data_IF_950582519751
#
_entry.id   IF_950582519751
#
_cell.length_a   1.000
_cell.length_b   1.000
_cell.length_c   1.000
_cell.angle_alpha   90.00
_cell.angle_beta   90.00
_cell.angle_gamma   90.00
#
_symmetry.space_group_name_H-M   'P 1'
#
loop_
_entity.id
_entity.type
_entity.pdbx_description
1 polymer ?
#
# COMPACT_ATOMS: atom_id res chain seq x y z
N UNK A 1 21.45 12.68 31.88
CA UNK A 1 20.36 12.04 31.38
C UNK A 1 20.45 11.04 30.25
N UNK A 2 20.42 9.92 29.67
CA UNK A 2 20.71 9.19 28.96
C UNK A 2 20.87 10.14 27.61
N UNK A 3 21.66 10.39 26.89
CA UNK A 3 21.77 11.14 25.48
C UNK A 3 20.96 10.53 24.38
N UNK A 4 19.88 11.53 24.28
CA UNK A 4 18.65 11.15 23.54
C UNK A 4 19.48 10.79 21.54
N UNK A 5 18.84 9.30 21.68
CA UNK A 5 19.63 8.70 19.97
C UNK A 5 18.91 9.94 19.04
N UNK A 6 19.74 9.87 17.78
CA UNK A 6 19.75 11.12 16.61
C UNK A 6 19.08 9.48 15.89
N UNK A 7 17.90 10.03 15.12
CA UNK A 7 17.45 9.70 14.11
C UNK A 7 17.60 10.10 12.84
N UNK A 8 18.67 9.45 11.81
CA UNK A 8 18.46 9.61 10.64
C UNK A 8 17.68 8.65 9.16
N UNK A 9 17.80 9.45 8.50
CA UNK A 9 17.51 8.58 7.13
C UNK A 9 18.54 7.63 6.26
N UNK A 10 18.04 6.53 5.99
CA UNK A 10 19.39 6.08 5.60
C UNK A 10 19.10 5.68 4.08
N UNK A 11 18.09 5.41 3.52
CA UNK A 11 17.47 4.80 2.55
C UNK A 11 16.12 5.03 1.97
N UNK A 12 15.63 5.03 0.79
CA UNK A 12 14.72 6.15 0.49
C UNK A 12 14.01 5.05 -1.04
N UNK A 13 12.30 4.62 -0.67
CA UNK A 13 12.17 3.74 -1.86
C UNK A 13 10.70 4.09 -1.84
N UNK A 14 10.19 4.07 -3.16
CA UNK A 14 8.81 4.24 -3.69
C UNK A 14 8.67 3.83 -4.81
N UNK A 15 7.08 3.43 -5.13
CA UNK A 15 6.82 3.22 -5.94
C UNK A 15 5.44 3.95 -6.22
N UNK A 16 5.57 4.80 -7.55
CA UNK A 16 4.54 5.86 -7.26
C UNK A 16 4.73 6.67 -8.87
N UNK A 17 3.25 7.26 -9.17
CA UNK A 17 2.86 7.92 -10.72
C UNK A 17 4.01 8.51 -10.88
N UNK A 18 5.05 9.11 -10.08
CA UNK A 18 6.60 9.66 -11.26
C UNK A 18 7.50 8.84 -11.54
N UNK A 19 7.60 7.30 -10.83
CA UNK A 19 8.83 6.25 -11.24
C UNK A 19 8.38 5.43 -10.18
N UNK A 20 9.22 3.97 -9.75
CA UNK A 20 10.07 3.40 -9.46
C UNK A 20 11.34 3.32 -9.21
N UNK A 21 11.78 3.92 -7.16
CA UNK A 21 12.60 4.02 -6.83
C UNK A 21 13.32 5.35 -6.84
N UNK A 22 14.22 5.51 -5.72
CA UNK A 22 14.25 7.04 -5.84
C UNK A 22 15.14 7.81 -6.75
N UNK A 23 16.04 7.24 -7.86
CA UNK A 23 16.28 7.92 -8.58
C UNK A 23 15.13 8.31 -9.72
N UNK A 24 14.16 7.65 -10.33
CA UNK A 24 13.14 7.70 -11.17
C UNK A 24 12.40 8.64 -10.77
N UNK A 25 11.70 9.08 -9.62
CA UNK A 25 11.12 9.48 -8.85
C UNK A 25 11.70 10.75 -8.63
N UNK A 26 13.14 11.23 -8.09
CA UNK A 26 13.80 12.49 -8.23
C UNK A 26 14.11 13.19 -9.64
N UNK A 27 14.01 12.29 -10.88
CA UNK A 27 14.55 12.69 -11.91
C UNK A 27 13.43 13.63 -12.44
N UNK A 28 12.03 13.15 -12.48
CA UNK A 28 10.28 13.09 -12.76
C UNK A 28 10.34 14.43 -11.66
N UNK A 29 10.94 14.81 -10.32
CA UNK A 29 10.72 16.18 -9.85
C UNK A 29 11.24 16.80 -10.44
N UNK A 30 12.16 16.76 -10.48
CA UNK A 30 13.49 17.63 -10.62
C UNK A 30 13.34 18.17 -11.74
N UNK A 31 12.18 17.55 -13.15
CA UNK A 31 11.95 18.06 -14.36
C UNK A 31 10.85 18.64 -14.24
N UNK A 32 10.19 18.39 -13.37
CA UNK A 32 8.75 18.89 -13.09
C UNK A 32 7.82 18.25 -13.72
N UNK A 33 7.77 16.84 -13.68
CA UNK A 33 7.16 15.97 -14.83
C UNK A 33 5.82 15.85 -13.78
N UNK A 34 4.53 15.49 -14.30
CA UNK A 34 3.64 15.18 -14.06
C UNK A 34 3.17 13.85 -13.85
N UNK A 35 2.73 12.64 -12.90
CA UNK A 35 1.98 11.54 -13.31
C UNK A 35 0.96 11.53 -13.49
N UNK A 36 -0.15 12.58 -13.54
CA UNK A 36 -1.81 12.99 -13.51
C UNK A 36 -2.01 12.56 -15.12
N UNK A 37 -2.69 11.84 -15.27
CA UNK A 37 -3.45 11.43 -16.58
C UNK A 37 -4.23 10.84 -16.73
N UNK A 38 -5.06 11.00 -17.56
CA UNK A 38 -6.21 10.26 -18.10
C UNK A 38 -6.26 8.88 -17.63
N UNK A 39 -7.27 8.03 -16.83
CA UNK A 39 -7.50 7.08 -16.17
C UNK A 39 -8.43 6.26 -17.98
N UNK A 40 -7.53 5.50 -18.50
CA UNK A 40 -7.89 4.53 -19.69
C UNK A 40 -9.32 4.07 -19.65
N UNK A 41 -9.76 3.80 -18.39
CA UNK A 41 -11.27 2.89 -18.46
C UNK A 41 -12.21 4.12 -18.41
N UNK A 42 -11.83 5.22 -18.26
CA UNK A 42 -12.34 5.95 -18.36
C UNK A 42 -12.55 7.55 -19.34
N UNK A 43 -11.68 6.72 -20.48
CA UNK A 43 -11.75 7.46 -22.21
C UNK A 43 -12.87 7.12 -22.62
N UNK A 44 -13.50 8.05 -23.31
CA UNK A 44 -14.85 8.61 -23.82
C UNK A 44 -16.22 8.44 -22.70
N UNK A 45 -15.94 8.55 -21.47
CA UNK A 45 -16.86 8.48 -20.96
C UNK A 45 -17.30 10.06 -19.84
N UNK A 46 -18.76 10.46 -19.59
CA UNK A 46 -18.68 11.56 -19.32
C UNK A 46 -18.88 11.56 -17.52
N UNK A 47 -17.86 11.00 -17.10
CA UNK A 47 -17.13 11.13 -16.05
C UNK A 47 -16.76 12.35 -15.53
N UNK A 48 -17.67 12.57 -14.20
CA UNK A 48 -16.56 14.19 -13.46
C UNK A 48 -15.28 14.25 -12.91
N UNK A 49 -14.63 12.54 -12.77
CA UNK A 49 -13.19 11.92 -12.36
C UNK A 49 -12.66 11.52 -12.93
N UNK A 50 -11.72 11.82 -14.05
CA UNK A 50 -11.10 11.49 -15.29
C UNK A 50 -9.66 10.95 -15.22
N UNK A 51 -9.31 11.79 -14.44
CA UNK A 51 -7.81 11.98 -13.68
C UNK A 51 -7.39 11.57 -12.87
N UNK A 52 -6.15 10.73 -12.95
CA UNK A 52 -5.37 10.14 -11.51
C UNK A 52 -3.74 10.13 -12.08
N UNK A 53 -3.27 10.00 -10.78
CA UNK A 53 -1.64 9.71 -10.88
C UNK A 53 -1.70 7.86 -10.79
N UNK A 54 -1.87 7.83 -11.78
CA UNK A 54 -1.46 5.85 -12.11
C UNK A 54 -0.04 5.35 -11.83
N UNK A 55 0.61 4.26 -11.68
CA UNK A 55 1.75 4.08 -11.47
C UNK A 55 1.89 2.99 -12.82
N UNK A 56 3.05 3.39 -13.57
CA UNK A 56 3.09 3.19 -15.03
C UNK A 56 4.22 2.15 -14.59
N UNK A 57 4.07 0.45 -15.70
CA UNK A 57 5.22 -0.26 -16.06
C UNK A 57 5.96 -0.64 -14.58
N UNK A 58 4.89 -0.84 -13.59
CA UNK A 58 5.21 -1.27 -12.10
C UNK A 58 4.76 -3.04 -12.72
N UNK A 59 5.14 -3.96 -12.46
CA UNK A 59 5.55 -5.23 -11.98
C UNK A 59 5.73 -6.08 -11.16
N UNK A 60 4.52 -6.11 -10.10
CA UNK A 60 4.91 -6.38 -8.79
C UNK A 60 5.48 -7.71 -8.81
N UNK A 61 5.85 -8.67 -9.83
CA UNK A 61 6.06 -9.94 -9.74
C UNK A 61 7.88 -9.61 -10.14
N UNK A 62 8.57 -8.61 -9.99
CA UNK A 62 10.05 -8.61 -10.13
C UNK A 62 10.35 -7.93 -8.76
N UNK A 63 9.92 -7.58 -7.71
CA UNK A 63 10.20 -7.47 -6.58
C UNK A 63 9.39 -8.33 -5.24
N UNK A 64 8.20 -8.53 -5.43
CA UNK A 64 7.78 -9.36 -4.21
C UNK A 64 7.88 -10.87 -4.55
N UNK A 65 9.04 -10.97 -3.43
CA UNK A 65 9.74 -12.42 -3.50
C UNK A 65 9.10 -13.53 -2.18
N UNK A 66 8.47 -14.85 -2.12
CA UNK A 66 8.29 -15.34 -3.33
C UNK A 66 7.11 -14.95 -3.99
N UNK A 67 6.68 -15.04 -5.08
CA UNK A 67 6.17 -14.80 -6.19
C UNK A 67 4.75 -15.25 -5.59
N UNK A 68 4.41 -16.46 -5.26
CA UNK A 68 3.11 -17.05 -4.60
C UNK A 68 2.41 -16.40 -3.48
N UNK A 69 3.23 -15.03 -2.60
CA UNK A 69 2.70 -14.04 -1.92
C UNK A 69 2.26 -13.07 -2.69
N UNK A 70 2.15 -12.83 -4.02
CA UNK A 70 0.87 -12.06 -4.29
C UNK A 70 -0.46 -12.13 -5.12
N UNK A 71 -0.48 -13.59 -4.67
CA UNK A 71 -1.79 -13.91 -4.20
C UNK A 71 -2.64 -12.90 -2.95
N UNK A 72 -1.89 -12.57 -1.95
CA UNK A 72 -2.65 -12.65 -0.66
C UNK A 72 -2.71 -10.71 -0.66
N UNK A 73 -1.57 -10.13 -1.47
CA UNK A 73 -1.10 -8.72 -1.60
C UNK A 73 -2.43 -7.86 -1.99
N UNK A 74 -2.90 -7.00 -1.85
CA UNK A 74 -3.48 -5.97 -3.31
C UNK A 74 -2.65 -4.98 -3.88
N UNK A 75 -3.15 -4.45 -4.89
CA UNK A 75 -2.20 -3.75 -5.48
C UNK A 75 -1.05 -2.75 -4.55
N UNK A 76 -1.89 -2.04 -3.46
CA UNK A 76 -1.43 -0.97 -2.47
C UNK A 76 -0.10 -1.25 -1.79
N UNK A 77 -0.71 -2.98 -1.42
CA UNK A 77 0.47 -3.65 -0.18
C UNK A 77 1.36 -4.02 -1.34
N UNK A 78 1.28 -4.56 -2.30
CA UNK A 78 2.41 -4.56 -3.17
C UNK A 78 3.25 -3.45 -3.75
N UNK A 79 2.98 -2.68 -3.89
CA UNK A 79 3.51 -1.27 -3.70
C UNK A 79 4.38 -0.74 -2.94
N UNK A 80 3.67 -0.92 -1.25
CA UNK A 80 4.27 -1.01 -0.38
C UNK A 80 5.31 -1.58 -0.41
N UNK A 81 5.29 -2.81 -0.03
CA UNK A 81 6.35 -3.89 -0.15
C UNK A 81 7.53 -3.70 -1.34
N UNK A 82 7.70 -3.16 -2.41
CA UNK A 82 8.94 -3.11 -3.28
C UNK A 82 8.89 -1.81 -2.87
N UNK A 83 8.57 -0.46 -2.61
CA UNK A 83 9.29 0.57 -2.05
C UNK A 83 10.02 0.21 -0.92
N UNK A 84 9.52 -0.47 0.26
CA UNK A 84 10.90 -1.18 1.21
C UNK A 84 11.42 -1.72 1.43
N UNK A 85 11.18 -2.71 0.20
CA UNK A 85 12.66 -3.36 -0.75
C UNK A 85 13.65 -2.38 -1.24
N UNK A 86 13.40 -1.67 -1.73
CA UNK A 86 14.10 -0.30 -2.73
C UNK A 86 14.70 0.74 -1.08
N UNK A 87 13.82 0.81 0.16
CA UNK A 87 14.47 1.67 0.41
C UNK A 87 15.53 0.96 1.06
N UNK A 88 15.40 -0.47 1.49
CA UNK A 88 16.30 -1.46 1.91
C UNK A 88 17.34 -1.44 1.34
N UNK A 89 17.22 -2.23 -0.10
CA UNK A 89 18.76 -1.84 -0.78
C UNK A 89 19.21 -0.25 -1.07
N UNK A 90 18.38 0.61 -0.99
CA UNK A 90 18.87 2.32 -0.99
C UNK A 90 20.05 2.28 0.30
N UNK A 91 19.95 1.41 1.69
CA UNK A 91 20.02 1.98 2.81
C UNK A 91 21.09 1.17 2.26
N UNK A 92 22.03 0.18 1.89
CA UNK A 92 22.93 -0.91 1.85
C UNK A 92 22.96 -1.87 2.88
N UNK A 93 21.58 -2.16 3.50
CA UNK A 93 21.29 -2.90 4.36
C UNK A 93 21.03 -4.45 3.66
N UNK A 94 22.55 -4.98 3.49
CA UNK A 94 22.69 -6.17 3.45
C UNK A 94 21.65 -7.39 3.99
N UNK A 95 21.12 -8.49 3.69
CA UNK A 95 20.44 -9.44 4.37
C UNK A 95 20.84 -9.86 5.54
N UNK A 96 19.94 -10.00 6.94
CA UNK A 96 20.96 -10.33 8.15
C UNK A 96 21.94 -9.30 8.73
N UNK A 97 22.01 -7.88 8.01
CA UNK A 97 23.02 -6.86 9.04
C UNK A 97 22.37 -6.50 9.86
N UNK A 98 21.48 -6.50 9.99
CA UNK A 98 20.66 -6.01 11.26
C UNK A 98 20.22 -6.81 11.80
N UNK A 99 20.39 -7.10 13.58
CA UNK A 99 19.62 -8.02 14.46
C UNK A 99 18.25 -8.00 14.58
N UNK A 100 17.74 -9.07 14.08
CA UNK A 100 16.22 -9.32 13.50
C UNK A 100 15.33 -8.61 14.66
N UNK A 101 15.63 -8.63 16.17
CA UNK A 101 15.02 -7.81 17.24
C UNK A 101 15.12 -6.74 16.88
N UNK A 102 16.07 -5.66 16.36
CA UNK A 102 16.53 -4.36 16.50
C UNK A 102 15.56 -3.61 14.93
N UNK A 103 15.70 -4.93 14.01
CA UNK A 103 14.90 -4.12 13.13
C UNK A 103 13.25 -4.12 13.26
N UNK A 104 12.39 -3.40 13.23
CA UNK A 104 11.03 -2.78 13.04
C UNK A 104 10.47 -2.24 11.98
N UNK A 105 9.15 -2.26 11.79
CA UNK A 105 8.31 -2.05 10.42
C UNK A 105 6.72 -1.06 11.39
N UNK A 106 7.01 0.33 10.61
CA UNK A 106 5.58 0.96 10.94
C UNK A 106 5.36 1.09 9.74
N UNK A 107 4.17 0.89 9.23
CA UNK A 107 3.38 1.61 7.83
C UNK A 107 2.48 2.12 8.45
N UNK A 108 2.07 3.28 7.32
CA UNK A 108 0.75 3.90 7.15
C UNK A 108 -0.14 3.46 5.98
N UNK A 109 -0.88 3.34 6.60
CA UNK A 109 -1.97 2.98 5.64
C UNK A 109 -3.20 3.83 5.62
N UNK A 110 -4.04 4.39 4.04
CA UNK A 110 -5.03 4.52 3.91
C UNK A 110 -6.11 3.38 3.84
N UNK A 111 -7.67 3.47 3.88
CA UNK A 111 -8.38 2.33 3.96
C UNK A 111 -8.18 1.59 2.63
N UNK A 112 -7.85 0.06 2.73
CA UNK A 112 -7.74 -0.69 1.54
C UNK A 112 -9.19 -1.00 1.55
N UNK A 113 -9.27 -0.46 0.06
CA UNK A 113 -10.55 -1.09 -0.56
C UNK A 113 -10.01 -2.28 -1.14
N UNK A 114 -11.58 -3.23 -1.09
CA UNK A 114 -11.57 -4.44 -2.29
C UNK A 114 -11.52 -3.31 -3.69
N UNK A 115 -10.84 -4.94 -4.64
CA UNK A 115 -11.17 -5.03 -5.64
C UNK A 115 -12.48 -4.61 -6.33
N UNK A 116 -13.38 -4.17 -6.97
CA UNK A 116 -14.89 -4.41 -7.42
C UNK A 116 -14.78 -5.71 -8.11
N UNK A 117 -13.89 -5.87 -9.41
CA UNK A 117 -13.80 -7.01 -9.80
C UNK A 117 -13.36 -8.34 -8.82
N UNK A 118 -13.65 -8.18 -7.98
CA UNK A 118 -13.58 -10.14 -6.72
C UNK A 118 -14.94 -9.65 -7.00
N UNK A 119 -15.67 -9.18 -6.23
CA UNK A 119 -16.67 -8.85 -5.88
C UNK A 119 -18.14 -8.76 -7.14
N UNK A 120 -17.61 -8.13 -7.83
CA UNK A 120 -18.39 -8.01 -9.53
C UNK A 120 -19.36 -9.25 -10.10
N UNK A 121 -18.45 -10.58 -10.25
CA UNK A 121 -19.06 -11.87 -10.76
C UNK A 121 -20.19 -12.27 -9.45
N UNK A 122 -19.82 -12.04 -8.24
CA UNK A 122 -20.87 -12.33 -7.08
C UNK A 122 -21.81 -11.61 -7.48
N UNK A 123 -22.04 -10.27 -7.47
CA UNK A 123 -22.82 -8.95 -7.80
C UNK A 123 -23.87 -9.51 -9.02
N UNK A 124 -23.31 -9.65 -9.97
CA UNK A 124 -23.90 -10.07 -11.15
C UNK A 124 -24.62 -11.86 -10.83
N UNK A 125 -24.31 -12.69 -10.06
CA UNK A 125 -24.82 -13.67 -9.95
C UNK A 125 -26.12 -13.27 -9.05
N UNK A 126 -25.84 -11.99 -8.39
CA UNK A 126 -27.09 -12.02 -7.40
C UNK A 126 -28.66 -11.22 -8.33
N UNK A 127 -27.95 -10.50 -9.92
CA UNK A 127 -29.35 -9.77 -10.27
C UNK A 127 -29.73 -10.91 -11.42
N UNK A 128 -30.95 -10.79 -11.14
CA UNK A 128 -32.50 -11.60 -11.77
C UNK A 128 -32.98 -11.01 -12.37
N UNK A 129 -33.51 -10.90 -13.83
CA UNK A 129 -34.39 -9.96 -14.30
C UNK A 129 -34.21 -8.45 -14.09
N UNK A 130 -33.21 -7.90 -14.31
CA UNK A 130 -32.06 -6.81 -14.01
C UNK A 130 -32.18 -6.37 -12.64
N UNK A 131 -33.07 -6.85 -11.36
CA UNK A 131 -33.24 -6.76 -9.94
C UNK A 131 -31.93 -7.17 -9.41
N UNK A 132 -31.68 -6.75 -8.12
CA UNK A 132 -30.83 -7.32 -7.03
C UNK A 132 -31.35 -7.93 -6.05
N UNK A 133 -31.29 -9.21 -5.98
CA UNK A 133 -31.56 -9.96 -5.21
C UNK A 133 -30.40 -10.14 -3.45
N UNK A 134 -30.79 -9.48 -2.68
CA UNK A 134 -30.36 -9.61 -1.43
C UNK A 134 -29.97 -11.44 -0.83
N UNK A 135 -31.09 -12.23 -0.95
CA UNK A 135 -31.21 -13.27 -0.42
C UNK A 135 -30.32 -14.29 -1.12
N UNK A 136 -29.93 -14.02 -2.06
CA UNK A 136 -28.52 -14.59 -3.30
C UNK A 136 -27.50 -14.29 -3.01
N UNK A 137 -26.99 -13.32 -2.05
CA UNK A 137 -25.57 -12.42 -1.99
C UNK A 137 -24.76 -13.36 -1.03
N UNK A 138 -25.62 -13.75 -0.16
CA UNK A 138 -24.68 -14.49 0.81
C UNK A 138 -24.17 -15.69 0.56
N UNK A 139 -24.93 -16.78 0.21
CA UNK A 139 -24.72 -17.42 -0.75
C UNK A 139 -23.80 -17.99 -1.75
N UNK A 140 -24.18 -16.81 -2.93
CA UNK A 140 -23.00 -16.17 -3.85
C UNK A 140 -21.81 -16.03 -3.69
N UNK A 141 -21.38 -15.11 -2.33
CA UNK A 141 -20.29 -14.41 -1.87
C UNK A 141 -19.54 -15.17 -1.34
N UNK A 142 -20.06 -16.29 -0.48
CA UNK A 142 -19.34 -17.07 -0.13
C UNK A 142 -18.99 -18.36 -0.73
N UNK A 143 -19.26 -18.92 -1.80
CA UNK A 143 -19.00 -19.51 -3.04
C UNK A 143 -18.03 -19.35 -4.08
N UNK A 144 -17.61 -17.93 -3.87
CA UNK A 144 -17.12 -17.43 -5.02
C UNK A 144 -15.61 -16.67 -5.00
N UNK A 145 -16.22 -16.01 -3.66
CA UNK A 145 -14.67 -15.24 -2.73
C UNK A 145 -13.86 -15.87 -2.19
N UNK A 146 -12.46 -15.46 -2.77
CA UNK A 146 -11.48 -16.37 -2.36
C UNK A 146 -11.20 -16.44 -0.95
N UNK A 147 -10.58 -17.34 -0.58
CA UNK A 147 -10.93 -18.18 1.08
C UNK A 147 -10.04 -16.63 2.29
N UNK A 148 -8.71 -16.34 1.22
CA UNK A 148 -7.94 -15.49 2.05
C UNK A 148 -8.10 -13.91 1.61
N UNK A 149 -9.59 -13.35 1.27
CA UNK A 149 -9.48 -12.30 1.08
C UNK A 149 -9.50 -11.16 1.61
N UNK A 150 -9.93 -11.58 2.93
CA UNK A 150 -9.53 -10.34 3.88
C UNK A 150 -8.06 -9.81 3.96
N UNK A 151 -7.73 -11.39 4.01
CA UNK A 151 -5.71 -10.43 4.08
C UNK A 151 -5.07 -10.36 2.89
N UNK A 152 -6.22 -10.53 1.64
CA UNK A 152 -5.15 -9.05 0.98
C UNK A 152 -5.53 -7.87 1.35
N UNK A 153 -6.77 -7.37 2.39
CA UNK A 153 -6.75 -5.84 2.34
C UNK A 153 -6.62 -5.46 3.20
N UNK A 154 -6.35 -6.74 5.04
CA UNK A 154 -6.15 -5.54 5.71
C UNK A 154 -5.01 -4.66 6.23
N UNK A 155 -5.41 -3.79 7.06
CA UNK A 155 -4.47 -2.37 6.75
C UNK A 155 -2.57 -3.10 7.46
N UNK A 156 -2.67 -3.75 7.94
CA UNK A 156 -1.45 -4.30 8.95
C UNK A 156 -0.71 -5.30 7.84
N UNK A 157 -1.48 -5.72 6.70
CA UNK A 157 -0.59 -6.28 6.06
C UNK A 157 0.78 -6.34 5.17
N UNK A 158 0.74 -4.85 4.96
CA UNK A 158 1.84 -4.41 4.57
C UNK A 158 3.02 -4.58 5.10
N UNK A 159 2.46 -4.00 6.23
CA UNK A 159 3.74 -4.04 7.42
C UNK A 159 4.24 -5.89 7.84
N UNK A 160 2.96 -6.41 7.87
CA UNK A 160 3.58 -8.15 8.20
C UNK A 160 4.51 -8.33 7.08
N UNK A 161 3.91 -8.19 5.49
CA UNK A 161 4.33 -8.88 4.15
C UNK A 161 6.52 -8.28 4.20
N UNK A 162 6.24 -7.18 4.64
CA UNK A 162 7.99 -6.23 4.81
C UNK A 162 8.68 -6.69 5.61
N UNK A 163 7.48 -7.00 6.96
CA UNK A 163 8.41 -7.98 8.02
C UNK A 163 9.04 -9.58 8.02
N UNK A 164 7.80 -10.29 6.71
CA UNK A 164 7.98 -11.58 6.76
C UNK A 164 9.72 -11.26 5.94
N UNK A 165 9.91 -10.79 5.06
CA UNK A 165 10.80 -10.52 3.57
C UNK A 165 11.95 -10.11 4.40
N UNK A 166 12.34 -9.06 5.51
CA UNK A 166 13.31 -8.27 5.97
C UNK A 166 13.79 -9.03 7.07
N UNK A 167 12.92 -10.43 7.61
CA UNK A 167 13.27 -10.49 8.96
C UNK A 167 13.09 -10.01 10.09
N UNK A 168 12.30 -8.99 10.01
CA UNK A 168 12.05 -7.87 10.90
C UNK A 168 10.97 -8.64 12.44
N UNK A 169 11.81 -8.50 13.30
CA UNK A 169 11.28 -8.99 14.68
C UNK A 169 11.24 -7.91 15.58
N UNK A 170 11.59 -6.90 15.46
CA UNK A 170 11.73 -5.68 16.27
C UNK A 170 9.87 -5.18 16.45
N UNK A 171 9.84 -3.88 16.41
CA UNK A 171 8.10 -3.44 16.94
C UNK A 171 7.56 -3.41 15.54
N UNK A 172 6.44 -4.04 15.44
CA UNK A 172 5.47 -3.87 14.09
C UNK A 172 3.96 -3.75 14.55
N UNK A 173 4.22 -2.44 13.62
CA UNK A 173 2.81 -1.42 13.90
C UNK A 173 2.40 -1.22 12.84
N UNK A 174 0.97 -0.32 12.61
CA UNK A 174 0.40 -0.17 11.33
C UNK A 174 -0.65 0.95 12.01
N UNK A 175 -0.77 2.22 11.28
CA UNK A 175 -1.47 3.53 11.43
C UNK A 175 -2.28 3.77 10.67
N UNK A 176 -3.70 3.76 10.92
CA UNK A 176 -4.33 4.16 9.87
C UNK A 176 -5.71 5.66 10.27
N UNK A 177 -4.79 6.42 9.42
CA UNK A 177 -5.92 7.78 9.75
C UNK A 177 -5.73 8.65 8.62
N UNK A 178 -6.13 8.29 7.07
CA UNK A 178 -6.01 8.81 6.12
C UNK A 178 -4.77 9.42 5.79
N UNK A 179 -4.93 10.61 5.24
CA UNK A 179 -3.36 11.32 4.54
C UNK A 179 -2.32 11.86 5.70
N UNK A 180 -2.84 11.43 7.20
CA UNK A 180 -1.75 11.13 8.17
C UNK A 180 -1.15 10.35 8.50
N UNK A 181 -1.50 9.09 7.95
CA UNK A 181 -1.27 7.54 7.82
C UNK A 181 0.35 7.88 8.25
N UNK A 182 1.13 8.05 7.18
CA UNK A 182 2.29 7.80 6.94
C UNK A 182 3.19 8.82 7.81
N UNK A 183 2.87 10.09 7.97
CA UNK A 183 3.58 11.20 8.92
C UNK A 183 3.56 10.26 10.70
N UNK A 184 2.57 9.76 10.65
CA UNK A 184 2.24 9.58 12.28
C UNK A 184 3.02 8.07 12.05
N UNK A 185 3.33 7.30 11.08
CA UNK A 185 3.72 6.14 10.92
C UNK A 185 5.44 6.38 11.48
N UNK A 186 5.76 7.51 10.39
CA UNK A 186 7.15 7.66 10.55
C UNK A 186 7.48 8.32 11.94
N UNK A 187 6.86 9.10 12.95
CA UNK A 187 6.37 9.13 14.14
C UNK A 187 6.98 8.17 14.89
N UNK A 188 6.09 7.56 14.61
CA UNK A 188 6.07 6.08 15.61
C UNK A 188 7.64 5.77 15.22
N UNK A 189 7.88 5.47 14.55
CA UNK A 189 9.55 4.55 13.75
C UNK A 189 10.23 5.71 14.65
N UNK A 190 10.24 6.77 14.50
CA UNK A 190 11.50 7.54 14.89
C UNK A 190 11.58 7.50 16.51
N UNK A 191 10.42 7.13 17.32
CA UNK A 191 9.99 6.80 18.50
C UNK A 191 10.47 5.93 19.22
N UNK A 192 10.63 4.34 18.26
CA UNK A 192 10.86 3.42 18.60
C UNK A 192 12.33 3.31 18.76
N UNK A 193 13.07 4.28 17.99
CA UNK A 193 14.40 4.44 17.81
C UNK A 193 14.89 5.25 19.13
N UNK A 194 14.43 6.29 19.25
CA UNK A 194 14.76 7.06 20.35
C UNK A 194 14.89 6.56 21.42
N UNK A 195 13.38 5.86 22.01
CA UNK A 195 13.41 4.49 23.10
C UNK A 195 14.27 3.68 23.52
N UNK A 196 14.64 3.10 22.38
CA UNK A 196 15.76 2.03 22.65
C UNK A 196 15.22 1.41 22.17
N UNK A 197 13.79 0.88 21.39
CA UNK A 197 13.15 -0.57 21.19
C UNK A 197 13.86 -1.08 19.76
N UNK A 198 14.56 -0.19 18.87
CA UNK A 198 14.87 -0.61 17.75
C UNK A 198 16.19 -0.01 17.29
N UNK A 199 17.04 -0.33 16.56
CA UNK A 199 18.49 0.50 16.08
C UNK A 199 17.56 0.67 14.09
N UNK A 200 16.93 0.25 13.65
CA UNK A 200 16.52 0.07 12.61
C UNK A 200 14.99 0.37 12.21
N UNK A 201 14.11 1.08 11.57
CA UNK A 201 13.18 1.00 11.56
C UNK A 201 12.71 1.66 10.16
N UNK A 202 11.98 0.13 9.51
CA UNK A 202 11.14 0.75 8.35
C UNK A 202 9.74 1.54 8.58
N UNK A 203 9.57 2.54 7.53
CA UNK A 203 8.64 3.55 7.97
C UNK A 203 8.15 3.79 6.49
N UNK A 204 7.16 4.28 6.63
CA UNK A 204 6.46 4.69 5.74
C UNK A 204 4.71 4.64 4.95
N UNK A 205 4.06 4.63 3.92
CA UNK A 205 3.00 4.26 4.00
C UNK A 205 2.34 4.15 2.49
N UNK A 206 1.34 3.37 2.35
CA UNK A 206 0.54 3.26 1.03
C UNK A 206 -1.00 3.53 1.12
N UNK A 207 -1.35 3.83 -0.10
CA UNK A 207 -2.58 3.87 -0.21
C UNK A 207 -3.12 3.97 -1.98
N UNK A 208 -4.64 3.98 -2.12
CA UNK A 208 -5.04 4.30 -3.74
C UNK A 208 -6.19 4.86 -3.68
N UNK A 209 -6.55 6.29 -3.75
CA UNK A 209 -7.96 6.88 -4.02
C UNK A 209 -8.53 6.61 -5.43
N UNK A 210 -7.66 5.66 -5.83
CA UNK A 210 -8.40 5.51 -7.50
C UNK A 210 -9.17 3.91 -7.04
N UNK A 211 -10.27 4.03 -6.59
CA UNK A 211 -10.88 2.52 -6.43
C UNK A 211 -12.37 3.23 -6.51
N UNK A 212 -13.10 2.63 -7.48
CA UNK A 212 -14.73 2.98 -7.95
C UNK A 212 -15.73 3.16 -6.91
N UNK A 213 -15.15 2.13 -5.43
CA UNK A 213 -16.07 1.67 -4.12
C UNK A 213 -15.93 3.59 -3.56
N UNK A 214 -14.75 4.06 -3.34
CA UNK A 214 -13.91 4.73 -2.72
C UNK A 214 -14.40 6.17 -3.27
N UNK A 215 -14.38 6.15 -5.05
CA UNK A 215 -14.57 7.14 -5.93
C UNK A 215 -16.58 7.89 -5.66
N UNK A 216 -17.18 6.80 -5.47
CA UNK A 216 -18.39 6.25 -5.21
C UNK A 216 -18.99 7.13 -4.05
N UNK A 217 -18.39 6.39 -2.93
CA UNK A 217 -18.64 6.68 -1.55
C UNK A 217 -18.43 8.33 -1.25
N UNK A 218 -17.56 8.84 -1.73
CA UNK A 218 -16.55 10.18 -1.57
C UNK A 218 -17.90 11.23 -1.87
N UNK A 219 -18.57 11.15 -2.57
CA UNK A 219 -20.31 11.68 -2.79
C UNK A 219 -19.67 13.24 -2.98
N UNK A 220 -19.24 13.30 -4.51
CA UNK A 220 -19.24 15.05 -4.87
C UNK A 220 -18.66 16.19 -4.51
N UNK A 221 -19.30 16.09 -2.77
CA UNK A 221 -19.29 17.90 -1.83
C UNK A 221 -17.60 17.79 -1.29
N UNK A 222 -16.59 16.67 -1.17
CA UNK A 222 -15.76 16.56 -0.43
C UNK A 222 -14.43 15.87 -1.13
N UNK A 223 -14.22 16.37 -2.78
CA UNK A 223 -13.28 16.36 -3.58
C UNK A 223 -12.93 18.04 -3.48
N UNK A 224 -12.29 18.88 -2.99
CA UNK A 224 -11.77 19.90 -3.15
C UNK A 224 -10.88 19.79 -1.77
#
# INVERSE_FOLDING_TARGET
MPQSREVVVTGLGAVCPLGIGRDAVWASLSTGQSGVRLIPEFAGQDLPFRYAGLIEGFEPKEYVQPRKTLKVMSGEIQAAYSAAMLALQDAGLAKNSVVPERLGVVLGSEMLYGELGELADSYRLCVVDGEFHHELWAEQVMKNLFPLWMLKYLPNMAACHIGIASDARGPNNSIVEGGASSLLAFLEASQAIIRGHADVMICGGSGSSINMGALAFRGWKHIS
#
